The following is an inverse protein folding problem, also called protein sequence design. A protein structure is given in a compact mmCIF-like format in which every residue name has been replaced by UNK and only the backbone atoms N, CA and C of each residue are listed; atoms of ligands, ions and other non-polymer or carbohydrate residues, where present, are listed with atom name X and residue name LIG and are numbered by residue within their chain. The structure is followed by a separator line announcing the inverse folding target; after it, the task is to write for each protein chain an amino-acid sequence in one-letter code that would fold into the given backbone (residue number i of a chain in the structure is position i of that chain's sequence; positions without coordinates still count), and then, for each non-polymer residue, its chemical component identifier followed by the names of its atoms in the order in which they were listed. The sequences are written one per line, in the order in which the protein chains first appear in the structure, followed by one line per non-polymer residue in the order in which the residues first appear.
data_IF_364248869953
#
_entry.id   IF_364248869953
#
_cell.length_a   1.000
_cell.length_b   1.000
_cell.length_c   1.000
_cell.angle_alpha   90.00
_cell.angle_beta   90.00
_cell.angle_gamma   90.00
#
_symmetry.space_group_name_H-M   'P 1'
#
loop_
_entity.id
_entity.type
_entity.pdbx_description
1 polymer ?
#
# COMPACT_ATOMS: atom_id res chain seq x y z
N UNK A 1 -11.20 -28.84 -23.30
CA UNK A 1 -10.03 -27.39 -22.97
C UNK A 1 -9.89 -26.74 -24.92
N UNK A 2 -10.33 -27.35 -26.08
CA UNK A 2 -10.88 -26.26 -27.17
C UNK A 2 -11.21 -25.46 -26.99
N UNK A 3 -12.46 -25.39 -26.68
CA UNK A 3 -13.76 -24.35 -26.46
C UNK A 3 -13.48 -23.29 -25.59
N UNK A 4 -12.66 -23.56 -24.22
CA UNK A 4 -12.90 -22.43 -23.69
C UNK A 4 -11.69 -20.79 -24.51
N UNK A 5 -10.96 -21.85 -24.34
CA UNK A 5 -9.42 -21.02 -25.44
C UNK A 5 -10.31 -20.03 -26.83
N UNK A 6 -11.31 -20.58 -27.33
CA UNK A 6 -11.64 -20.33 -27.93
C UNK A 6 -12.74 -19.34 -27.95
N UNK A 7 -13.67 -19.29 -27.26
CA UNK A 7 -14.63 -18.17 -26.70
C UNK A 7 -13.02 -17.25 -25.75
N UNK A 8 -12.62 -17.34 -25.36
CA UNK A 8 -11.50 -16.27 -24.82
C UNK A 8 -11.03 -15.71 -25.83
N UNK A 9 -10.43 -15.92 -27.09
CA UNK A 9 -9.96 -15.23 -27.95
C UNK A 9 -11.21 -14.83 -28.92
N UNK A 10 -12.25 -15.12 -29.03
CA UNK A 10 -13.91 -14.52 -29.55
C UNK A 10 -13.96 -13.24 -29.06
N UNK A 11 -13.84 -13.50 -27.59
CA UNK A 11 -14.45 -12.31 -26.44
C UNK A 11 -13.02 -11.40 -25.93
N UNK A 12 -11.87 -11.29 -27.18
CA UNK A 12 -11.22 -10.29 -26.66
C UNK A 12 -10.81 -10.07 -28.45
N UNK A 13 -11.23 -10.44 -29.16
CA UNK A 13 -11.53 -9.66 -30.40
C UNK A 13 -12.83 -8.99 -30.49
N UNK A 14 -13.57 -9.29 -29.75
CA UNK A 14 -15.21 -8.89 -29.79
C UNK A 14 -15.08 -7.42 -28.62
N UNK A 15 -14.26 -7.20 -28.06
CA UNK A 15 -14.01 -5.83 -27.25
C UNK A 15 -12.81 -5.19 -27.50
N UNK A 16 -12.19 -5.75 -28.39
CA UNK A 16 -11.25 -4.61 -29.14
C UNK A 16 -11.93 -4.63 -30.84
N UNK A 17 -12.48 -4.75 -31.28
CA UNK A 17 -13.67 -4.83 -32.39
C UNK A 17 -13.65 -3.31 -32.77
N UNK A 18 -14.07 -2.26 -31.93
CA UNK A 18 -13.88 -1.10 -32.60
C UNK A 18 -12.51 -0.20 -33.02
N UNK A 19 -11.46 -0.60 -32.06
CA UNK A 19 -9.96 -0.25 -32.50
C UNK A 19 -9.56 -1.15 -33.95
N UNK A 20 -9.87 -2.30 -34.28
CA UNK A 20 -9.12 -2.94 -34.95
C UNK A 20 -9.74 -2.55 -36.03
N UNK A 21 -11.37 -2.72 -36.17
CA UNK A 21 -11.83 -1.97 -37.46
C UNK A 21 -11.22 -0.63 -38.04
N UNK A 22 -10.69 0.71 -36.75
CA UNK A 22 -9.99 1.69 -37.41
C UNK A 22 -8.89 1.52 -37.67
N UNK A 23 -8.23 0.19 -37.22
CA UNK A 23 -6.66 0.15 -36.86
C UNK A 23 -6.27 -1.01 -37.11
N UNK A 24 -6.64 -1.98 -38.36
CA UNK A 24 -6.79 -3.65 -38.34
C UNK A 24 -5.07 -3.73 -37.99
N UNK A 25 -4.49 -2.91 -38.51
CA UNK A 25 -2.67 -3.36 -38.47
C UNK A 25 -1.99 -3.85 -37.21
N UNK A 26 -3.11 -3.27 -36.57
CA UNK A 26 -2.41 -3.26 -34.74
C UNK A 26 -3.14 -4.78 -34.11
N UNK A 27 -3.58 -5.78 -34.82
CA UNK A 27 -4.09 -6.75 -34.44
C UNK A 27 -2.72 -7.72 -34.25
N UNK A 28 -1.83 -7.98 -34.36
CA UNK A 28 -1.05 -8.93 -33.87
C UNK A 28 -0.34 -7.82 -32.37
N UNK A 29 -0.08 -6.96 -32.01
CA UNK A 29 -0.03 -5.89 -31.32
C UNK A 29 -1.16 -6.19 -29.92
N UNK A 30 -3.08 -5.90 -30.54
CA UNK A 30 -3.48 -7.13 -29.29
C UNK A 30 -3.82 -8.46 -28.91
N UNK A 31 -3.92 -9.39 -29.82
CA UNK A 31 -3.17 -10.47 -29.99
C UNK A 31 -2.26 -10.71 -28.79
N UNK A 32 -1.19 -9.80 -29.07
CA UNK A 32 0.58 -10.21 -27.74
C UNK A 32 -0.19 -9.98 -26.57
N UNK A 33 -0.88 -8.51 -26.60
CA UNK A 33 -0.91 -7.61 -25.37
C UNK A 33 -2.15 -8.67 -24.54
N UNK A 34 -3.20 -9.03 -25.43
CA UNK A 34 -4.40 -10.12 -24.66
C UNK A 34 -3.68 -11.32 -24.16
N UNK A 35 -3.11 -12.08 -24.94
CA UNK A 35 -2.79 -13.55 -24.81
C UNK A 35 -1.50 -13.80 -23.43
N UNK A 36 -0.74 -12.79 -23.64
CA UNK A 36 0.31 -12.98 -22.33
C UNK A 36 -0.09 -12.64 -20.94
N UNK A 37 -1.33 -11.86 -21.02
CA UNK A 37 -2.16 -12.33 -19.34
C UNK A 37 -2.34 -13.57 -19.09
N UNK A 38 -3.08 -14.58 -20.39
CA UNK A 38 -3.27 -15.79 -20.18
C UNK A 38 -2.30 -17.19 -20.15
N UNK A 39 -1.16 -16.99 -20.05
CA UNK A 39 -0.24 -17.95 -20.33
C UNK A 39 0.09 -19.19 -19.23
N UNK A 40 -0.13 -18.56 -18.31
CA UNK A 40 -0.44 -19.80 -17.36
C UNK A 40 -1.53 -20.64 -16.80
N UNK A 41 -2.56 -19.57 -17.48
CA UNK A 41 -4.08 -20.40 -17.63
C UNK A 41 -4.04 -21.38 -18.80
N UNK A 42 -3.79 -21.10 -19.98
CA UNK A 42 -3.87 -21.55 -21.13
C UNK A 42 -2.29 -21.65 -22.12
N UNK A 43 -1.75 -22.77 -21.64
CA UNK A 43 -0.16 -22.86 -22.02
C UNK A 43 -0.29 -22.73 -23.35
N UNK A 44 -0.32 -23.57 -24.35
CA UNK A 44 -1.21 -23.73 -25.92
C UNK A 44 -1.15 -22.58 -26.22
N UNK A 45 -1.64 -21.29 -25.30
CA UNK A 45 -1.53 -19.64 -26.46
C UNK A 45 -0.03 -18.97 -26.16
N UNK A 46 0.97 -20.04 -25.54
CA UNK A 46 2.30 -19.52 -25.82
C UNK A 46 2.69 -19.25 -27.32
N UNK A 47 3.04 -20.26 -28.11
CA UNK A 47 3.17 -21.06 -29.19
C UNK A 47 2.47 -19.49 -29.78
N UNK A 48 1.43 -19.17 -30.36
CA UNK A 48 0.75 -17.81 -31.06
C UNK A 48 1.47 -16.62 -30.40
N UNK A 49 1.74 -16.45 -29.33
CA UNK A 49 2.39 -15.08 -28.58
C UNK A 49 3.97 -15.13 -29.25
N UNK A 50 4.56 -16.39 -29.31
CA UNK A 50 5.75 -16.70 -29.98
C UNK A 50 5.79 -16.33 -31.47
N UNK A 51 4.91 -16.95 -32.11
CA UNK A 51 5.21 -16.84 -33.72
C UNK A 51 4.44 -15.25 -34.52
N UNK A 52 3.55 -14.79 -33.45
CA UNK A 52 3.49 -13.16 -33.93
C UNK A 52 5.37 -12.47 -33.16
N UNK A 53 5.51 -12.46 -31.90
CA UNK A 53 6.80 -12.08 -32.07
C UNK A 53 7.99 -12.28 -32.89
N UNK A 54 8.11 -13.81 -33.74
CA UNK A 54 8.52 -14.19 -34.66
C UNK A 54 8.61 -13.49 -35.93
N UNK A 55 7.27 -13.30 -36.53
CA UNK A 55 7.14 -12.52 -37.61
C UNK A 55 7.38 -11.21 -37.28
N UNK A 56 6.99 -10.49 -36.39
CA UNK A 56 7.69 -8.98 -36.09
C UNK A 56 9.45 -9.22 -35.71
N UNK A 57 10.21 -10.42 -35.70
CA UNK A 57 11.37 -9.91 -36.00
C UNK A 57 11.89 -10.35 -36.95
N UNK A 58 11.30 -10.98 -37.84
CA UNK A 58 11.80 -11.54 -39.15
C UNK A 58 11.23 -10.06 -40.04
N UNK A 59 10.32 -9.35 -40.29
CA UNK A 59 9.80 -7.92 -40.93
C UNK A 59 10.16 -6.74 -40.41
N UNK A 60 10.99 -7.33 -39.36
CA UNK A 60 11.41 -5.69 -38.60
C UNK A 60 10.27 -4.51 -38.61
N UNK A 61 9.27 -5.03 -38.12
CA UNK A 61 8.40 -3.76 -38.26
C UNK A 61 7.09 -4.12 -37.42
N UNK A 62 6.74 -3.34 -36.43
CA UNK A 62 5.71 -3.20 -35.17
C UNK A 62 6.32 -3.13 -34.06
N UNK A 63 5.67 -2.73 -32.92
CA UNK A 63 6.10 -2.86 -31.60
C UNK A 63 5.32 -4.11 -30.47
N UNK A 64 6.57 -4.36 -30.63
CA UNK A 64 6.49 -5.94 -28.92
C UNK A 64 6.30 -4.64 -27.74
N UNK A 65 5.56 -5.90 -27.09
CA UNK A 65 5.00 -6.08 -25.53
C UNK A 65 6.31 -6.51 -24.81
N UNK A 66 6.91 -6.07 -23.94
CA UNK A 66 7.55 -6.70 -22.88
C UNK A 66 6.58 -6.55 -21.46
N UNK A 67 5.58 -7.23 -21.72
CA UNK A 67 5.10 -7.02 -19.81
C UNK A 67 5.87 -7.80 -18.69
N UNK A 68 7.15 -6.65 -18.51
CA UNK A 68 7.39 -6.94 -17.48
C UNK A 68 6.73 -7.86 -16.25
N UNK A 69 7.59 -8.84 -15.71
CA UNK A 69 6.67 -9.87 -14.61
C UNK A 69 5.67 -9.12 -13.58
N UNK A 70 4.58 -9.33 -14.08
CA UNK A 70 3.92 -8.67 -12.90
C UNK A 70 4.28 -9.43 -11.66
N UNK A 71 4.76 -8.72 -10.28
CA UNK A 71 5.04 -9.93 -9.38
C UNK A 71 3.77 -10.64 -9.28
N UNK A 72 4.31 -11.71 -8.99
CA UNK A 72 3.54 -13.26 -9.35
C UNK A 72 2.33 -13.27 -8.30
N UNK A 73 2.30 -12.82 -7.35
CA UNK A 73 1.31 -12.29 -6.78
C UNK A 73 0.97 -10.98 -6.30
N UNK A 74 0.14 -9.91 -7.10
CA UNK A 74 -0.52 -9.32 -6.07
C UNK A 74 -0.96 -10.22 -5.13
N UNK A 75 -1.01 -10.60 -3.79
CA UNK A 75 -1.70 -11.12 -3.48
C UNK A 75 -3.39 -10.90 -3.40
N UNK A 76 -4.17 -11.41 -3.87
CA UNK A 76 -5.51 -11.14 -3.49
C UNK A 76 -5.72 -10.33 -1.92
N UNK A 77 -6.18 -8.90 -2.00
CA UNK A 77 -6.43 -8.30 -0.96
C UNK A 77 -7.83 -9.18 -0.43
N UNK A 78 -7.24 -10.67 0.24
CA UNK A 78 -8.28 -11.26 1.27
C UNK A 78 -8.25 -10.16 2.42
N UNK A 79 -9.84 -9.38 2.46
CA UNK A 79 -10.10 -8.74 3.39
C UNK A 79 -10.48 -10.29 3.66
N UNK A 80 -9.48 -11.39 5.15
CA UNK A 80 -9.72 -12.28 5.61
C UNK A 80 -10.85 -11.57 6.81
N UNK A 81 -11.98 -11.33 6.85
CA UNK A 81 -12.85 -11.35 7.64
C UNK A 81 -12.40 -12.29 8.41
N UNK A 82 -11.06 -11.98 9.54
CA UNK A 82 -10.44 -12.68 10.87
C UNK A 82 -12.19 -12.47 11.55
N UNK A 83 -13.17 -13.81 12.22
CA UNK A 83 -13.96 -13.52 12.49
C UNK A 83 -12.79 -13.62 14.18
N UNK A 84 -12.31 -12.61 14.55
CA UNK A 84 -12.06 -12.13 16.17
C UNK A 84 -13.80 -11.64 16.17
N UNK A 85 -13.81 -12.38 17.36
CA UNK A 85 -15.02 -12.25 18.28
C UNK A 85 -15.05 -10.97 18.15
N UNK A 86 -16.17 -9.67 17.41
CA UNK A 86 -15.96 -8.72 16.82
C UNK A 86 -16.81 -7.39 18.19
N UNK A 87 -15.34 -7.75 19.20
CA UNK A 87 -15.27 -6.19 19.75
C UNK A 87 -15.07 -5.14 18.22
N UNK A 88 -16.05 -4.82 17.94
CA UNK A 88 -16.50 -3.37 17.24
C UNK A 88 -15.29 -2.61 17.31
N UNK A 89 -14.13 -3.09 16.99
CA UNK A 89 -12.82 -2.08 17.17
C UNK A 89 -12.26 -1.35 15.94
N UNK A 90 -12.86 0.13 16.07
CA UNK A 90 -12.66 1.12 14.48
C UNK A 90 -11.56 1.84 14.29
N UNK A 91 -10.70 1.84 13.21
CA UNK A 91 -9.77 2.30 13.15
C UNK A 91 -10.45 4.19 13.03
N UNK A 92 -9.40 4.76 14.07
CA UNK A 92 -9.51 6.25 14.23
C UNK A 92 -8.53 6.97 13.66
N UNK A 93 -7.35 6.81 13.27
CA UNK A 93 -6.27 7.65 12.48
C UNK A 93 -5.31 6.14 12.12
N UNK A 94 -4.72 6.53 10.88
CA UNK A 94 -3.75 6.10 9.71
C UNK A 94 -3.19 7.00 9.34
N UNK A 95 -1.79 5.68 9.15
CA UNK A 95 -0.84 6.63 8.65
C UNK A 95 0.45 5.65 7.63
N UNK A 96 0.88 6.10 6.93
CA UNK A 96 1.43 4.79 5.70
C UNK A 96 2.90 5.80 5.90
N UNK A 97 4.54 5.07 5.65
CA UNK A 97 5.37 5.51 5.80
C UNK A 97 6.01 5.58 4.16
N UNK A 98 7.10 6.02 3.34
CA UNK A 98 7.70 5.70 1.88
C UNK A 98 8.33 4.10 2.06
N UNK A 99 8.70 4.14 3.19
CA UNK A 99 9.10 2.01 3.85
C UNK A 99 8.26 1.23 3.81
N UNK A 100 7.17 1.14 3.76
CA UNK A 100 5.73 0.81 3.55
C UNK A 100 5.23 0.20 5.04
N UNK A 101 5.74 1.38 5.37
CA UNK A 101 5.30 0.40 6.98
C UNK A 101 3.65 1.23 7.32
N UNK A 102 2.71 0.61 7.80
CA UNK A 102 1.86 1.64 7.96
C UNK A 102 1.29 1.50 9.88
N UNK A 103 0.61 2.44 10.41
CA UNK A 103 0.24 2.72 11.90
C UNK A 103 -0.94 3.14 11.49
N UNK A 104 -1.81 2.50 12.40
CA UNK A 104 -3.41 2.28 12.61
C UNK A 104 -3.75 2.45 14.06
N UNK A 105 -4.35 3.61 14.53
CA UNK A 105 -4.98 4.04 15.81
C UNK A 105 -6.72 3.25 15.93
N UNK A 106 -6.89 2.12 17.02
CA UNK A 106 -8.16 1.96 17.02
C UNK A 106 -8.96 3.08 18.08
N UNK A 107 -10.41 2.52 18.12
CA UNK A 107 -11.09 3.51 19.04
C UNK A 107 -10.97 3.25 20.20
N UNK A 108 -10.51 2.21 20.70
CA UNK A 108 -10.02 1.91 21.96
C UNK A 108 -8.44 2.23 22.60
N UNK A 109 -7.97 2.85 21.99
CA UNK A 109 -6.53 3.08 22.00
C UNK A 109 -5.31 3.21 21.99
N UNK A 110 -5.75 1.77 21.12
CA UNK A 110 -4.77 0.46 20.78
C UNK A 110 -3.72 1.05 19.68
N UNK A 111 -2.65 0.96 19.65
CA UNK A 111 -1.91 0.97 18.04
C UNK A 111 -1.49 -0.25 17.41
N UNK A 112 -1.23 -0.23 16.44
CA UNK A 112 -0.85 -1.61 15.56
C UNK A 112 -0.57 -0.94 14.32
N UNK A 113 0.45 -2.05 14.12
CA UNK A 113 1.56 -1.53 12.88
C UNK A 113 1.82 -2.71 11.96
N UNK A 114 1.97 -2.63 10.66
CA UNK A 114 1.58 -3.34 9.82
C UNK A 114 3.42 -3.51 8.92
N UNK A 115 4.00 -3.91 8.83
CA UNK A 115 5.24 -4.42 8.20
C UNK A 115 5.42 -5.40 7.02
N UNK A 116 5.95 -4.71 5.73
CA UNK A 116 6.23 -5.70 4.80
C UNK A 116 5.18 -5.86 3.93
N UNK A 117 5.56 -7.55 3.35
CA UNK A 117 4.22 -7.93 1.82
C UNK A 117 3.88 -8.83 3.05
N UNK A 118 4.44 -9.28 3.97
CA UNK A 118 3.45 -10.66 4.68
C UNK A 118 3.03 -9.69 5.52
N UNK A 119 1.47 -10.44 6.64
CA UNK A 119 0.44 -9.89 6.88
C UNK A 119 0.84 -9.66 8.02
N UNK A 120 2.21 -9.35 8.75
CA UNK A 120 3.33 -9.06 9.88
C UNK A 120 2.46 -7.89 10.51
N UNK A 121 1.49 -7.92 11.54
CA UNK A 121 0.80 -7.21 12.33
C UNK A 121 0.67 -7.30 13.85
N UNK A 122 1.36 -6.43 14.28
CA UNK A 122 2.09 -6.39 16.03
C UNK A 122 1.17 -5.36 16.14
N UNK A 123 0.53 -5.33 17.17
CA UNK A 123 0.07 -4.38 18.57
C UNK A 123 1.26 -3.74 19.11
N UNK A 124 1.43 -2.32 19.24
CA UNK A 124 2.75 -2.06 20.02
C UNK A 124 2.34 -2.01 21.41
N UNK A 125 3.13 -2.65 21.80
CA UNK A 125 2.99 -2.51 23.35
C UNK A 125 5.07 -1.62 23.52
N UNK A 126 4.62 -0.75 24.67
CA UNK A 126 5.32 -0.19 25.04
C UNK A 126 6.20 -1.06 26.33
N UNK A 127 7.47 -0.65 26.63
CA UNK A 127 7.72 -1.56 27.68
C UNK A 127 7.16 -2.19 29.07
N UNK A 128 7.09 -3.30 29.85
CA UNK A 128 6.44 -3.72 30.51
C UNK A 128 6.25 -2.68 32.07
N UNK A 129 7.00 -1.64 31.99
CA UNK A 129 7.38 -0.66 33.05
C UNK A 129 5.99 0.64 32.86
N UNK A 130 5.67 1.03 31.65
CA UNK A 130 4.94 1.70 31.20
C UNK A 130 3.03 1.35 31.06
N UNK A 131 2.62 1.49 31.91
CA UNK A 131 1.09 1.37 31.87
C UNK A 131 0.31 1.83 30.90
N UNK A 132 0.07 0.40 30.02
CA UNK A 132 -0.92 0.81 28.67
C UNK A 132 -0.76 2.58 28.19
N UNK A 133 0.32 3.00 27.72
CA UNK A 133 -0.02 4.47 26.97
C UNK A 133 -1.31 4.51 25.83
N UNK A 134 -2.49 4.44 25.90
CA UNK A 134 -3.32 5.02 25.11
C UNK A 134 -2.94 6.01 23.81
N UNK A 135 -3.21 5.63 22.51
CA UNK A 135 -2.83 6.45 21.43
C UNK A 135 -4.18 7.32 21.31
N UNK A 136 -4.01 8.76 20.43
CA UNK A 136 -4.69 9.16 20.39
C UNK A 136 -4.64 9.77 18.62
N UNK A 137 -3.79 9.22 18.02
CA UNK A 137 -3.54 9.61 16.54
C UNK A 137 -2.28 9.84 16.03
N UNK A 138 -1.69 9.20 15.05
CA UNK A 138 -0.93 8.91 14.07
C UNK A 138 -0.53 10.19 13.05
N UNK A 139 0.78 10.42 12.80
CA UNK A 139 0.92 11.24 11.54
C UNK A 139 2.50 10.63 10.93
N UNK A 140 2.68 10.63 9.58
CA UNK A 140 3.60 10.39 9.05
C UNK A 140 4.46 11.56 8.17
N UNK A 141 5.97 10.98 7.90
CA UNK A 141 6.46 12.19 7.04
C UNK A 141 7.99 11.41 6.75
N UNK A 142 7.92 10.59 5.47
CA UNK A 142 9.09 10.10 5.01
C UNK A 142 9.18 8.81 5.60
N UNK A 143 10.14 8.02 6.57
CA UNK A 143 10.36 7.28 6.99
C UNK A 143 9.68 6.98 8.48
N UNK A 144 9.42 8.26 9.17
CA UNK A 144 9.52 8.38 10.64
C UNK A 144 7.58 8.63 10.58
N UNK A 145 7.41 7.94 11.82
CA UNK A 145 6.10 8.03 12.34
C UNK A 145 6.25 9.04 13.63
N UNK A 146 4.76 9.91 14.11
CA UNK A 146 4.63 10.55 15.21
C UNK A 146 3.08 10.13 15.68
N UNK A 147 3.25 9.53 16.91
CA UNK A 147 2.39 8.97 17.75
C UNK A 147 2.16 9.73 18.60
N UNK A 148 0.52 10.51 18.78
CA UNK A 148 -0.08 11.07 19.97
C UNK A 148 -0.17 10.45 20.67
N UNK A 149 -0.29 10.68 21.73
CA UNK A 149 -1.02 9.46 23.00
C UNK A 149 -2.06 10.48 23.82
N UNK A 150 -3.27 9.96 24.63
CA UNK A 150 -4.39 10.35 25.26
C UNK A 150 -3.82 11.32 26.10
N UNK A 151 -2.66 10.96 26.99
CA UNK A 151 -2.10 12.08 28.25
C UNK A 151 -1.18 12.96 27.18
N UNK A 152 -1.36 13.64 26.61
CA UNK A 152 -0.86 14.34 25.31
C UNK A 152 0.70 14.50 25.43
N UNK A 153 1.67 13.07 25.10
CA UNK A 153 2.51 12.64 25.24
C UNK A 153 2.77 12.67 23.45
N UNK A 154 3.78 13.12 22.78
CA UNK A 154 4.50 12.39 21.97
C UNK A 154 5.44 11.76 21.68
N UNK A 155 5.49 10.64 20.56
CA UNK A 155 6.35 9.70 20.60
C UNK A 155 6.69 9.79 18.82
N UNK A 156 7.85 9.76 18.64
CA UNK A 156 8.38 9.45 17.01
C UNK A 156 8.68 8.33 17.00
N UNK A 157 8.95 7.54 15.60
CA UNK A 157 9.61 6.52 15.42
C UNK A 157 10.01 6.45 14.23
N UNK A 158 11.40 6.04 14.46
CA UNK A 158 11.87 5.71 12.51
C UNK A 158 12.01 4.09 12.28
N UNK A 159 10.90 4.14 11.43
CA UNK A 159 10.88 2.73 10.55
C UNK A 159 11.88 2.00 10.26
N UNK A 160 12.61 2.55 10.12
CA UNK A 160 14.21 2.10 9.52
C UNK A 160 15.14 1.47 10.44
N UNK A 161 14.54 1.92 11.56
CA UNK A 161 16.01 1.78 12.59
C UNK A 161 15.17 0.82 13.61
N UNK A 162 16.12 0.60 14.70
CA UNK A 162 15.51 -0.27 15.81
C UNK A 162 14.17 0.00 16.21
N UNK A 163 13.12 -1.03 16.44
CA UNK A 163 12.55 -1.13 17.25
C UNK A 163 11.81 0.35 18.36
N UNK A 164 12.05 1.53 18.51
CA UNK A 164 12.32 2.47 19.79
C UNK A 164 10.89 3.63 19.11
N UNK A 165 10.41 4.08 20.65
CA UNK A 165 9.73 4.90 20.57
C UNK A 165 10.60 5.63 20.91
N UNK A 166 10.86 6.70 20.69
CA UNK A 166 11.42 8.09 21.48
C UNK A 166 9.93 9.47 21.28
N UNK A 167 10.29 9.36 23.03
CA UNK A 167 9.68 10.62 23.35
C UNK A 167 9.94 11.67 22.98
N UNK A 168 8.99 13.00 22.33
CA UNK A 168 9.62 14.57 21.79
C UNK A 168 8.95 15.01 23.68
N UNK A 169 9.81 16.33 23.76
CA UNK A 169 9.63 17.05 24.93
C UNK A 169 9.19 18.35 23.39
N UNK A 170 8.11 18.33 23.94
CA UNK A 170 7.80 20.19 23.19
C UNK A 170 8.00 21.38 24.10
N UNK A 171 9.27 21.86 23.12
CA UNK A 171 9.63 23.28 24.57
C UNK A 171 8.68 24.21 24.59
N UNK A 172 6.96 24.07 24.52
CA UNK A 172 6.26 24.96 23.79
C UNK A 172 5.17 25.00 25.40
N UNK A 173 5.20 23.47 25.60
CA UNK A 173 4.49 23.01 26.37
C UNK A 173 4.93 23.59 28.50
N UNK A 174 6.53 24.25 28.09
CA UNK A 174 7.26 24.58 29.07
C UNK A 174 6.59 26.00 30.06
N UNK A 175 6.00 26.79 29.13
CA UNK A 175 5.35 27.88 29.70
C UNK A 175 3.65 28.00 30.25
N UNK A 176 3.21 27.01 29.75
CA UNK A 176 1.46 27.26 29.94
C UNK A 176 0.32 25.71 30.59
N UNK A 177 0.84 26.08 32.13
CA UNK A 177 0.15 25.46 32.55
C UNK A 177 -1.65 25.04 32.83
N UNK A 178 -1.96 25.81 31.66
CA UNK A 178 -3.18 26.11 31.52
C UNK A 178 -4.13 26.23 30.03
N UNK A 179 -3.98 25.17 29.44
CA UNK A 179 -4.95 24.93 28.13
C UNK A 179 -5.08 23.28 28.29
N UNK A 180 -6.47 22.67 28.38
CA UNK A 180 -6.49 21.20 27.56
C UNK A 180 -7.06 21.25 26.62
N UNK A 181 -6.66 22.13 25.60
CA UNK A 181 -6.96 22.07 24.14
C UNK A 181 -6.53 21.13 23.57
N UNK A 182 -6.67 19.77 23.06
CA UNK A 182 -6.38 18.61 22.79
C UNK A 182 -5.22 19.08 21.61
N UNK A 183 -3.96 18.82 21.68
CA UNK A 183 -2.67 19.00 21.55
C UNK A 183 -2.76 18.40 20.13
N UNK A 184 -3.75 18.15 19.09
CA UNK A 184 -3.65 18.24 17.69
C UNK A 184 -2.85 18.73 16.93
N UNK A 185 -1.86 17.60 16.78
CA UNK A 185 -0.69 18.03 15.57
C UNK A 185 -1.32 17.95 14.07
N UNK A 186 -1.75 18.90 13.87
CA UNK A 186 -2.24 18.48 12.18
C UNK A 186 -1.50 17.57 11.25
N UNK A 187 0.00 18.07 11.46
CA UNK A 187 1.35 17.61 10.56
C UNK A 187 2.56 17.53 11.13
N UNK A 188 3.67 16.96 10.49
CA UNK A 188 4.83 16.96 11.14
C UNK A 188 6.00 17.01 9.51
N UNK A 189 7.08 17.77 9.56
CA UNK A 189 8.15 16.83 8.58
C UNK A 189 9.68 16.69 9.08
N UNK A 190 9.99 15.72 8.59
CA UNK A 190 11.41 15.13 9.30
C UNK A 190 12.12 16.44 8.44
N UNK A 191 12.90 16.97 8.56
CA UNK A 191 14.22 17.05 7.61
C UNK A 191 15.30 17.08 8.38
N UNK A 192 16.43 16.56 7.71
CA UNK A 192 17.38 16.17 8.40
C UNK A 192 17.58 15.46 9.62
N UNK A 193 18.25 15.99 11.04
CA UNK A 193 17.66 15.60 12.39
C UNK A 193 16.77 16.87 13.22
N UNK A 194 15.94 17.12 12.44
CA UNK A 194 15.18 18.36 12.74
C UNK A 194 13.44 17.45 12.42
N UNK A 195 12.71 17.46 13.45
CA UNK A 195 11.80 17.46 13.45
C UNK A 195 10.59 18.64 13.23
N UNK A 196 9.88 19.31 12.30
CA UNK A 196 9.45 20.62 12.92
C UNK A 196 7.91 20.26 12.65
N UNK A 197 6.93 20.55 13.78
CA UNK A 197 5.57 20.12 13.71
C UNK A 197 4.28 21.53 13.60
N UNK A 198 3.28 21.69 13.42
CA UNK A 198 2.40 22.48 13.13
C UNK A 198 0.98 22.13 13.59
N UNK A 199 0.19 22.63 14.29
CA UNK A 199 -1.01 22.56 14.91
C UNK A 199 -2.17 23.49 14.34
N UNK A 200 -2.84 22.56 14.26
CA UNK A 200 -4.20 23.83 13.52
C UNK A 200 -4.19 24.61 15.12
N UNK A 201 -4.61 26.28 14.66
CA UNK A 201 -4.93 26.99 15.66
C UNK A 201 -6.83 26.88 15.67
N UNK A 202 -7.36 26.92 16.71
CA UNK A 202 -8.64 26.48 16.98
C UNK A 202 -9.29 28.08 16.23
#
# INVERSE_FOLDING_TARGET
MVLRGRMLLASILKSCACFLQSSPLYLPTVMEASLLLYREVFPALECYVNDIRQERRQTRRGLGLVVCPTPCSVPPIHCSGYEVETNKVCVTDIAGTKCGVVAGIMDDGSAWIWKGSGCDLAKLSLSPEQKELKFAGVKSSGQFLLLSTQCNKLLAWDTTGPEMLLEINDPLETESGLSQALNRVEGFVAWQKKLCMWRKRE
#
